data_IF_837762145865
#
_entry.id   IF_837762145865
#
_cell.length_a   1.000
_cell.length_b   1.000
_cell.length_c   1.000
_cell.angle_alpha   90.00
_cell.angle_beta   90.00
_cell.angle_gamma   90.00
#
_symmetry.space_group_name_H-M   'P 1'
#
loop_
_entity.id
_entity.type
_entity.pdbx_description
1 polymer ?
#
# COMPACT_ATOMS: atom_id res chain seq x y z
N UNK A 1 17.65 -28.31 1.45
CA UNK A 1 17.76 -27.38 2.12
C UNK A 1 18.81 -26.29 2.32
N UNK A 2 18.66 -25.47 1.69
CA UNK A 2 18.98 -24.05 1.37
C UNK A 2 18.06 -22.79 2.11
N UNK A 3 16.75 -23.25 2.41
CA UNK A 3 15.62 -21.94 2.65
C UNK A 3 15.97 -21.64 4.53
N UNK A 4 16.91 -21.99 4.99
CA UNK A 4 16.96 -21.95 6.59
C UNK A 4 17.65 -20.86 7.02
N UNK A 5 18.38 -20.43 5.94
CA UNK A 5 19.56 -19.08 6.34
C UNK A 5 18.73 -17.24 5.76
N UNK A 6 17.75 -17.31 4.97
CA UNK A 6 16.88 -16.26 4.43
C UNK A 6 15.82 -15.61 5.29
N UNK A 7 15.23 -16.65 6.28
CA UNK A 7 13.85 -16.55 6.98
C UNK A 7 14.89 -16.22 8.39
N UNK A 8 15.77 -16.64 8.70
CA UNK A 8 16.67 -16.36 10.22
C UNK A 8 16.92 -14.55 10.03
N UNK A 9 17.58 -14.54 8.70
CA UNK A 9 18.09 -12.96 8.93
C UNK A 9 16.28 -11.91 8.31
N UNK A 10 15.63 -12.52 7.55
CA UNK A 10 14.74 -11.70 7.96
C UNK A 10 13.47 -11.44 9.34
N UNK A 11 13.54 -12.95 9.47
CA UNK A 11 13.05 -12.77 11.12
C UNK A 11 13.83 -11.51 12.15
N UNK A 12 14.99 -11.56 12.04
CA UNK A 12 16.29 -10.90 12.80
C UNK A 12 15.49 -9.07 12.63
N UNK A 13 15.44 -9.13 11.28
CA UNK A 13 15.25 -7.58 11.08
C UNK A 13 13.95 -7.14 11.57
N UNK A 14 12.81 -7.60 10.69
CA UNK A 14 11.43 -8.03 11.60
C UNK A 14 11.10 -7.50 12.63
N UNK A 15 11.89 -8.10 13.55
CA UNK A 15 12.23 -8.04 15.26
C UNK A 15 12.12 -6.85 15.49
N UNK A 16 13.67 -6.17 14.84
CA UNK A 16 13.95 -4.82 15.29
C UNK A 16 13.03 -3.82 15.22
N UNK A 17 12.45 -3.80 13.69
CA UNK A 17 11.57 -2.92 13.83
C UNK A 17 10.21 -2.36 14.85
N UNK A 18 10.72 -1.04 15.33
CA UNK A 18 9.69 -0.64 16.17
C UNK A 18 8.08 -0.40 16.12
N UNK A 19 7.27 -0.37 17.03
CA UNK A 19 5.30 -0.22 16.88
C UNK A 19 5.08 -2.00 16.61
N UNK A 20 3.65 -1.66 16.71
CA UNK A 20 3.16 -2.44 15.93
C UNK A 20 3.33 -2.92 14.61
N UNK A 21 3.16 -4.17 13.61
CA UNK A 21 3.41 -4.33 12.83
C UNK A 21 2.25 -5.25 12.16
N UNK A 22 1.80 -4.66 11.16
CA UNK A 22 0.74 -5.27 10.34
C UNK A 22 1.12 -5.19 8.86
N UNK A 23 1.15 -7.16 8.36
CA UNK A 23 1.47 -7.40 7.22
C UNK A 23 0.21 -7.21 6.16
N UNK A 24 0.34 -6.66 5.45
CA UNK A 24 -0.46 -6.95 3.93
C UNK A 24 0.34 -8.16 2.69
N UNK A 25 -0.03 -8.84 3.05
CA UNK A 25 0.20 -9.98 2.42
C UNK A 25 0.71 -10.05 0.99
N UNK A 26 1.88 -10.07 0.25
CA UNK A 26 2.16 -10.22 -0.76
C UNK A 26 2.66 -11.46 -1.50
N UNK A 27 2.60 -11.69 -2.78
CA UNK A 27 2.95 -12.93 -3.15
C UNK A 27 4.39 -13.75 -3.18
N UNK A 28 5.12 -12.91 -2.50
CA UNK A 28 6.63 -13.48 -2.41
C UNK A 28 7.04 -13.81 -0.71
N UNK A 29 5.54 -13.51 0.44
CA UNK A 29 5.52 -13.85 1.40
C UNK A 29 5.23 -14.94 1.98
N UNK A 30 6.24 -15.76 2.74
CA UNK A 30 6.34 -16.90 3.06
C UNK A 30 5.65 -16.94 4.08
N UNK A 31 4.59 -17.48 4.35
CA UNK A 31 3.85 -17.36 5.66
C UNK A 31 4.28 -18.98 6.88
N UNK A 32 4.94 -20.13 6.11
CA UNK A 32 4.92 -20.99 6.58
C UNK A 32 5.51 -21.07 8.02
N UNK A 33 6.87 -20.07 8.26
CA UNK A 33 6.89 -20.63 9.35
C UNK A 33 6.40 -19.38 10.65
N UNK A 34 5.73 -20.38 11.49
CA UNK A 34 4.87 -19.13 12.09
C UNK A 34 5.57 -18.08 13.03
N UNK A 35 7.09 -18.34 13.56
CA UNK A 35 8.02 -17.59 13.83
C UNK A 35 7.93 -16.61 13.42
N UNK A 36 7.57 -15.74 12.26
CA UNK A 36 7.46 -15.10 11.59
C UNK A 36 6.02 -14.36 11.37
N UNK A 37 5.26 -15.26 11.60
CA UNK A 37 3.57 -14.82 11.94
C UNK A 37 3.50 -13.57 12.75
N UNK A 38 4.29 -14.38 13.97
CA UNK A 38 4.49 -13.86 15.23
C UNK A 38 4.95 -12.65 15.48
N UNK A 39 5.92 -12.29 14.26
CA UNK A 39 6.22 -10.78 14.47
C UNK A 39 5.03 -9.52 13.90
N UNK A 40 4.16 -10.17 13.57
CA UNK A 40 2.79 -9.51 13.16
C UNK A 40 2.23 -9.23 14.45
N UNK A 41 0.60 -7.82 14.80
CA UNK A 41 -0.59 -7.92 15.19
C UNK A 41 -1.47 -8.69 14.59
N UNK A 42 -1.44 -8.49 13.05
CA UNK A 42 -2.52 -8.98 12.05
C UNK A 42 -1.52 -8.59 10.78
N UNK A 43 -2.10 -10.40 10.15
CA UNK A 43 -1.20 -10.27 8.67
C UNK A 43 -2.86 -10.38 7.83
N UNK A 44 -3.09 -9.65 6.55
CA UNK A 44 -4.51 -9.39 6.17
C UNK A 44 -4.01 -9.49 4.69
N UNK A 45 -4.29 -9.56 3.57
CA UNK A 45 -4.95 -8.93 2.35
C UNK A 45 -5.78 -7.40 1.69
N UNK A 46 -6.57 -7.21 2.70
CA UNK A 46 -7.25 -6.02 2.48
C UNK A 46 -7.50 -5.62 3.89
N UNK A 47 -7.50 -3.74 3.75
CA UNK A 47 -7.82 -3.32 5.19
C UNK A 47 -8.26 -1.77 4.50
N UNK A 48 -9.30 -1.49 5.07
CA UNK A 48 -9.72 -0.03 5.46
C UNK A 48 -9.25 0.60 7.14
N UNK A 49 -8.52 1.43 6.57
CA UNK A 49 -8.05 2.84 8.01
C UNK A 49 -8.99 3.83 7.70
N UNK A 50 -8.67 4.77 8.70
CA UNK A 50 -8.43 6.08 8.81
C UNK A 50 -7.18 6.66 9.58
N UNK A 51 -6.88 7.97 8.31
CA UNK A 51 -5.08 8.35 9.23
C UNK A 51 -5.93 9.73 9.25
N UNK A 52 -5.17 10.60 10.20
CA UNK A 52 -5.46 12.16 10.64
C UNK A 52 -4.25 12.61 10.79
N UNK A 53 -3.95 13.59 9.67
CA UNK A 53 -2.89 14.82 10.07
C UNK A 53 -2.97 16.37 9.59
N UNK A 54 -2.75 17.31 10.36
CA UNK A 54 -3.16 18.46 10.05
C UNK A 54 -4.33 19.06 9.68
N UNK A 55 -5.35 18.47 10.89
CA UNK A 55 -6.63 18.46 11.43
C UNK A 55 -7.76 18.00 10.50
N UNK A 56 -7.21 17.31 9.22
CA UNK A 56 -8.00 16.50 8.31
C UNK A 56 -7.43 14.76 8.04
N UNK A 57 -8.96 14.32 8.33
CA UNK A 57 -9.12 12.79 8.00
C UNK A 57 -9.02 12.07 6.82
N UNK A 58 -8.36 11.50 6.52
CA UNK A 58 -8.02 10.75 5.05
C UNK A 58 -8.53 9.31 5.32
N UNK A 59 -9.74 8.65 4.79
CA UNK A 59 -10.10 7.17 4.34
C UNK A 59 -9.05 6.40 3.49
N UNK A 60 -8.29 5.36 4.21
CA UNK A 60 -7.35 4.42 3.27
C UNK A 60 -7.88 2.99 2.96
N UNK A 61 -7.69 2.44 2.02
CA UNK A 61 -8.22 1.03 1.71
C UNK A 61 -6.47 1.11 1.09
N UNK A 62 -5.99 -0.12 2.07
CA UNK A 62 -4.54 -0.61 2.03
C UNK A 62 -4.60 -2.03 1.20
N UNK A 63 -3.95 -2.68 0.69
CA UNK A 63 -3.91 -3.88 -0.60
C UNK A 63 -2.28 -3.87 -0.71
N UNK A 64 -2.03 -5.05 -1.33
CA UNK A 64 -0.55 -5.01 -2.10
C UNK A 64 -1.37 -5.28 -3.27
N UNK A 65 -1.63 -5.55 -3.88
CA UNK A 65 -2.39 -5.55 -5.47
C UNK A 65 -2.96 -4.54 -5.87
N UNK A 66 -2.69 -3.59 -7.00
CA UNK A 66 -3.71 -2.44 -7.47
C UNK A 66 -4.93 -3.15 -8.13
N UNK A 67 -5.83 -2.71 -7.85
CA UNK A 67 -7.13 -2.89 -7.64
C UNK A 67 -7.39 -1.14 -8.27
N UNK A 68 -8.38 -1.65 -9.70
CA UNK A 68 -9.40 -0.09 -10.03
C UNK A 68 -10.24 -0.21 -9.12
N UNK A 69 -10.96 -1.05 -8.33
CA UNK A 69 -12.15 -0.17 -7.90
C UNK A 69 -12.15 -0.82 -5.87
N UNK A 70 -12.41 0.60 -5.42
CA UNK A 70 -11.98 0.26 -3.84
C UNK A 70 -13.55 0.85 -3.28
N UNK A 71 -13.94 0.74 -2.12
CA UNK A 71 -14.70 1.15 -1.28
C UNK A 71 -14.56 2.84 -0.76
N UNK A 72 -15.53 3.61 -1.42
CA UNK A 72 -15.05 5.08 -1.37
C UNK A 72 -14.32 5.57 -2.17
N UNK A 73 -13.67 5.00 -3.47
CA UNK A 73 -12.79 6.16 -4.44
C UNK A 73 -12.95 7.25 -4.85
N UNK A 74 -14.75 7.22 -5.25
CA UNK A 74 -15.49 8.41 -5.40
C UNK A 74 -15.90 9.30 -4.26
N UNK A 75 -15.09 8.73 -2.87
CA UNK A 75 -16.16 9.51 -2.03
C UNK A 75 -14.34 10.32 -1.32
N UNK A 76 -13.70 9.95 -2.18
CA UNK A 76 -12.09 10.47 -1.95
C UNK A 76 -11.20 9.85 -0.90
N UNK A 77 -11.50 8.55 -0.81
CA UNK A 77 -10.62 7.34 -0.30
C UNK A 77 -9.38 7.02 -1.19
N UNK A 78 -8.54 6.68 -0.39
CA UNK A 78 -7.23 6.49 -1.72
C UNK A 78 -6.55 5.25 -1.24
N UNK A 79 -6.47 4.51 -1.89
CA UNK A 79 -5.75 3.12 -2.36
C UNK A 79 -4.03 3.23 -1.99
N UNK A 80 -3.70 2.68 -1.31
CA UNK A 80 -2.18 2.49 -1.18
C UNK A 80 -1.90 1.27 -1.65
N UNK A 81 -1.09 0.47 -2.08
CA UNK A 81 -0.70 -0.60 -2.64
C UNK A 81 1.07 -0.60 -3.06
N UNK A 82 1.27 -1.65 -3.58
CA UNK A 82 2.54 -1.81 -3.86
C UNK A 82 2.55 -2.97 -5.02
N UNK A 83 3.08 -4.51 -4.76
CA UNK A 83 3.07 -5.21 -6.24
C UNK A 83 3.94 -4.84 -7.81
N UNK A 84 3.48 -3.91 -8.10
CA UNK A 84 3.60 -3.10 -8.95
C UNK A 84 5.00 -2.72 -9.88
N UNK A 85 5.82 -2.37 -7.98
CA UNK A 85 7.31 -1.64 -8.46
C UNK A 85 7.20 -0.70 -9.21
N UNK A 86 8.33 0.11 -9.92
CA UNK A 86 8.53 0.85 -10.35
C UNK A 86 9.19 0.57 -11.88
N UNK A 87 7.74 -0.18 -12.39
CA UNK A 87 7.83 -0.84 -13.90
C UNK A 87 6.12 -0.14 -14.85
N UNK A 88 6.60 -0.77 -15.92
CA UNK A 88 5.82 -0.93 -16.89
C UNK A 88 4.11 -1.20 -16.70
N UNK A 89 4.15 -2.43 -15.66
CA UNK A 89 2.79 -2.48 -14.96
C UNK A 89 2.44 -1.27 -14.07
N UNK A 90 3.10 -0.69 -13.54
CA UNK A 90 2.70 0.56 -12.60
C UNK A 90 2.25 1.53 -13.66
N UNK A 91 3.22 2.33 -14.92
CA UNK A 91 2.56 3.13 -15.94
C UNK A 91 0.95 3.01 -16.09
N UNK A 92 1.33 1.41 -16.68
CA UNK A 92 0.07 1.36 -17.40
C UNK A 92 -1.38 0.95 -16.42
N UNK A 93 -1.09 1.18 -15.11
CA UNK A 93 -2.02 0.93 -13.94
C UNK A 93 -2.45 2.54 -13.65
N UNK A 94 -1.54 3.13 -13.39
CA UNK A 94 -1.65 4.94 -13.38
C UNK A 94 -2.49 5.57 -14.69
N UNK A 95 -2.27 4.94 -15.52
CA UNK A 95 -2.98 4.99 -17.53
C UNK A 95 -4.22 4.75 -16.81
N UNK A 96 -4.69 3.54 -15.83
CA UNK A 96 -6.23 3.47 -16.20
C UNK A 96 -6.54 4.01 -14.86
N UNK A 97 -5.78 4.53 -14.01
CA UNK A 97 -6.52 5.38 -13.15
C UNK A 97 -6.67 6.50 -13.61
N UNK A 98 -5.80 6.87 -14.24
CA UNK A 98 -6.29 8.93 -15.12
C UNK A 98 -7.24 8.51 -15.94
N UNK A 99 -7.59 7.57 -16.07
CA UNK A 99 -8.80 7.23 -17.27
C UNK A 99 -9.95 6.81 -16.63
N UNK A 100 -10.06 6.78 -15.70
CA UNK A 100 -11.22 6.33 -14.50
C UNK A 100 -11.42 7.98 -14.25
N UNK A 101 -10.43 9.45 -13.83
CA UNK A 101 -10.68 10.51 -13.38
C UNK A 101 -11.04 11.28 -14.49
N UNK A 102 -10.78 10.86 -15.82
CA UNK A 102 -11.22 11.13 -17.05
C UNK A 102 -12.74 11.38 -17.52
N UNK A 103 -13.15 10.21 -17.70
CA UNK A 103 -14.58 9.71 -17.98
C UNK A 103 -15.36 9.79 -17.23
N UNK A 104 -16.00 10.96 -17.34
CA UNK A 104 -17.12 11.85 -16.82
C UNK A 104 -18.76 10.50 -16.04
N UNK A 105 -18.39 9.30 -16.98
CA UNK A 105 -19.32 8.24 -17.15
C UNK A 105 -19.09 7.52 -15.78
N UNK A 106 -17.60 7.06 -15.20
CA UNK A 106 -16.85 6.08 -14.29
C UNK A 106 -16.67 7.45 -13.40
N UNK A 107 -16.83 8.35 -13.16
CA UNK A 107 -16.47 9.42 -12.26
C UNK A 107 -17.71 9.82 -11.98
N UNK A 108 -18.80 9.19 -11.25
CA UNK A 108 -20.13 9.98 -11.10
C UNK A 108 -20.01 11.01 -10.14
N UNK A 109 -18.78 10.97 -9.40
CA UNK A 109 -18.93 12.34 -7.90
C UNK A 109 -18.06 13.48 -8.15
N UNK A 110 -18.33 14.14 -9.11
CA UNK A 110 -17.90 15.57 -9.20
C UNK A 110 -17.38 15.90 -8.05
N UNK A 111 -15.67 16.13 -7.71
CA UNK A 111 -15.16 17.38 -7.16
C UNK A 111 -13.50 16.42 -6.39
N UNK A 112 -13.26 15.03 -6.18
CA UNK A 112 -12.41 14.38 -5.88
C UNK A 112 -12.55 13.41 -6.77
N UNK A 113 -11.03 13.27 -6.96
CA UNK A 113 -9.95 12.76 -7.79
C UNK A 113 -9.64 11.22 -7.51
N UNK A 114 -9.79 10.11 -8.03
CA UNK A 114 -9.71 8.54 -7.41
C UNK A 114 -8.06 8.64 -7.34
N UNK A 115 -7.69 8.31 -6.25
CA UNK A 115 -6.37 8.09 -5.83
C UNK A 115 -5.52 6.98 -5.36
N UNK A 116 -5.08 6.70 -6.44
CA UNK A 116 -4.01 5.10 -5.96
C UNK A 116 -2.43 5.80 -5.90
N UNK A 117 -1.94 5.09 -4.98
CA UNK A 117 -0.80 5.45 -4.30
C UNK A 117 -0.29 4.17 -4.31
N UNK A 118 1.16 3.86 -5.08
CA UNK A 118 1.99 2.97 -4.79
C UNK A 118 3.04 3.40 -3.50
N UNK A 119 3.13 2.19 -2.76
CA UNK A 119 3.92 2.56 -1.67
C UNK A 119 4.96 1.11 -1.72
N UNK A 120 5.18 0.79 -2.48
CA UNK A 120 6.23 -0.02 -2.54
C UNK A 120 7.59 0.64 -2.03
N UNK A 121 8.59 0.17 -1.38
CA UNK A 121 9.66 0.92 -0.90
C UNK A 121 10.48 1.12 -2.18
N UNK A 122 10.36 0.69 -3.47
CA UNK A 122 11.28 0.89 -4.65
C UNK A 122 10.95 2.29 -5.44
N UNK A 123 9.91 2.53 -4.72
CA UNK A 123 9.21 4.07 -5.82
C UNK A 123 10.36 5.18 -5.20
N UNK A 124 10.29 6.02 -6.22
CA UNK A 124 11.61 7.14 -5.78
C UNK A 124 11.39 7.76 -4.72
N UNK A 125 10.12 8.19 -4.81
CA UNK A 125 9.54 9.00 -3.21
C UNK A 125 9.39 8.30 -1.80
N UNK A 126 9.61 6.74 -2.11
CA UNK A 126 10.04 6.17 -1.09
C UNK A 126 11.13 6.18 -0.19
N UNK A 127 11.87 5.84 -1.09
CA UNK A 127 13.50 5.96 -0.75
C UNK A 127 14.47 4.82 0.20
N UNK A 128 13.02 3.62 0.14
CA UNK A 128 13.51 2.22 0.82
C UNK A 128 13.44 2.71 2.35
N UNK A 129 12.37 3.83 2.78
CA UNK A 129 12.94 4.12 4.30
C UNK A 129 10.92 3.99 4.43
N UNK A 130 10.86 3.81 5.59
CA UNK A 130 9.03 4.04 6.06
C UNK A 130 8.96 5.22 6.43
N UNK A 131 7.56 6.04 5.29
CA UNK A 131 7.01 7.05 5.40
C UNK A 131 6.01 7.67 6.40
N UNK A 132 5.72 8.26 6.60
CA UNK A 132 4.19 8.37 7.27
C UNK A 132 2.89 8.96 5.93
N UNK A 133 1.68 8.84 6.50
CA UNK A 133 0.89 9.30 5.13
C UNK A 133 1.24 10.48 4.53
N UNK A 134 1.88 11.67 5.78
CA UNK A 134 1.55 13.24 5.19
C UNK A 134 3.08 13.13 4.01
N UNK A 135 3.61 12.82 4.22
CA UNK A 135 5.17 12.19 3.48
C UNK A 135 4.64 11.72 2.28
N UNK A 136 4.14 10.47 2.34
CA UNK A 136 3.87 10.15 1.06
C UNK A 136 2.86 11.28 0.42
N UNK A 137 1.63 11.51 1.06
CA UNK A 137 1.08 12.83 -0.06
C UNK A 137 1.62 13.73 -0.82
N UNK A 138 2.63 14.22 0.34
CA UNK A 138 3.45 15.47 0.02
C UNK A 138 4.31 15.36 -1.39
N UNK A 139 4.19 13.90 -1.28
CA UNK A 139 5.24 13.66 -2.85
C UNK A 139 4.10 13.53 -4.14
N UNK A 140 2.80 13.90 -3.17
CA UNK A 140 1.95 13.84 -4.99
C UNK A 140 1.15 14.63 -5.34
N UNK A 141 1.46 16.21 -4.16
CA UNK A 141 0.68 17.30 -4.42
C UNK A 141 2.23 17.79 -5.25
#
# INVERSE_FOLDING_TARGET
MAMRGKNSALLALVAQLKGKKILFRGNHDDLSDYRYQRLFEEITDYREIADSFDGKTYKLCLMHYPILMWNGQHRGSILLYAHTHNTVEEAFFQKCVKELNENKKLNVQQGKPIRAINVGCMMPYMGYEPRTLKEILSAHE
#
